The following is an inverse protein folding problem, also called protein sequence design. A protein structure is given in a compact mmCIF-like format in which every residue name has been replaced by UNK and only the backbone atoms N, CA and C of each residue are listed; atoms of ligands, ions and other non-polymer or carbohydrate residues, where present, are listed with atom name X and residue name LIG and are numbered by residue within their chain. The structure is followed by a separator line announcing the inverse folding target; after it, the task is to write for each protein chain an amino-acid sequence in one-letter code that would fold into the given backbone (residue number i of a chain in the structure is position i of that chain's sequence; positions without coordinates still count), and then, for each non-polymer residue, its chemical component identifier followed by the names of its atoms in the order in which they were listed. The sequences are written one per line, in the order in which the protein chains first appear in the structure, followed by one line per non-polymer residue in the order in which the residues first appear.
data_IF_992945986299
#
_entry.id   IF_992945986299
#
_cell.length_a   1.000
_cell.length_b   1.000
_cell.length_c   1.000
_cell.angle_alpha   90.00
_cell.angle_beta   90.00
_cell.angle_gamma   90.00
#
_symmetry.space_group_name_H-M   'P 1'
#
loop_
_entity.id
_entity.type
_entity.pdbx_description
1 polymer ?
#
# COMPACT_ATOMS: atom_id res chain seq x y z
N UNK A 1 17.25 -15.25 12.26
CA UNK A 1 16.48 -14.08 11.56
C UNK A 1 15.42 -14.05 12.23
N UNK A 2 15.63 -12.86 12.36
CA UNK A 2 14.43 -12.19 13.25
C UNK A 2 12.83 -12.47 12.55
N UNK A 3 12.02 -12.12 13.16
CA UNK A 3 10.34 -12.13 12.77
C UNK A 3 10.37 -10.71 11.51
N UNK A 4 10.67 -9.78 12.12
CA UNK A 4 10.65 -8.36 11.22
C UNK A 4 11.41 -8.93 9.90
N UNK A 5 12.70 -9.58 9.74
CA UNK A 5 13.65 -10.07 8.64
C UNK A 5 12.42 -10.78 7.34
N UNK A 6 11.90 -11.65 8.22
CA UNK A 6 10.80 -12.37 7.01
C UNK A 6 9.95 -11.78 7.16
N UNK A 7 9.42 -11.01 8.13
CA UNK A 7 8.12 -9.76 6.97
C UNK A 7 8.68 -9.08 6.11
N UNK A 8 9.82 -8.64 6.11
CA UNK A 8 11.01 -7.71 4.81
C UNK A 8 11.02 -8.46 3.75
N UNK A 9 11.18 -9.90 3.60
CA UNK A 9 11.33 -10.62 2.49
C UNK A 9 10.21 -10.63 2.32
N UNK A 10 9.47 -11.07 2.94
CA UNK A 10 7.75 -11.62 2.28
C UNK A 10 7.18 -10.45 1.73
N UNK A 11 7.46 -9.17 2.06
CA UNK A 11 6.85 -7.98 2.26
C UNK A 11 7.91 -7.24 0.14
N UNK A 12 8.71 -7.54 -0.08
CA UNK A 12 9.40 -7.55 -1.45
C UNK A 12 8.99 -7.41 -3.09
N UNK A 13 7.99 -8.16 -2.60
CA UNK A 13 7.38 -8.42 -3.97
C UNK A 13 6.29 -7.30 -4.24
N UNK A 14 5.91 -7.31 -3.24
CA UNK A 14 4.70 -5.97 -2.76
C UNK A 14 5.50 -4.64 -2.99
N UNK A 15 6.34 -4.32 -2.07
CA UNK A 15 7.08 -2.83 -2.49
C UNK A 15 8.01 -2.61 -4.27
N UNK A 16 8.30 -3.88 -4.52
CA UNK A 16 8.53 -3.54 -5.97
C UNK A 16 7.43 -3.66 -6.92
N UNK A 17 6.16 -4.13 -6.58
CA UNK A 17 4.91 -3.62 -7.44
C UNK A 17 4.44 -2.09 -7.45
N UNK A 18 4.35 -1.83 -6.02
CA UNK A 18 4.33 -0.63 -5.78
C UNK A 18 5.19 0.59 -6.79
N UNK A 19 6.74 0.41 -6.50
CA UNK A 19 7.91 1.31 -7.24
C UNK A 19 7.38 1.12 -8.53
N UNK A 20 6.77 -0.13 -9.60
CA UNK A 20 6.80 -0.51 -10.88
C UNK A 20 5.32 0.42 -11.16
N UNK A 21 4.48 0.15 -10.76
CA UNK A 21 2.75 0.53 -10.83
C UNK A 21 2.69 1.65 -10.92
N UNK A 22 2.66 2.39 -9.64
CA UNK A 22 1.94 3.22 -8.51
C UNK A 22 2.93 4.69 -8.27
N UNK A 23 1.99 5.48 -7.93
CA UNK A 23 2.68 7.13 -7.45
C UNK A 23 2.42 6.97 -5.93
N UNK A 24 3.30 7.68 -5.24
CA UNK A 24 3.89 7.58 -4.06
C UNK A 24 2.73 7.66 -3.02
N UNK A 25 1.63 7.89 -3.25
CA UNK A 25 0.38 8.03 -2.52
C UNK A 25 -0.55 6.74 -2.12
N UNK A 26 0.13 5.71 -2.60
CA UNK A 26 -0.22 4.05 -2.89
C UNK A 26 0.04 3.43 -1.45
N UNK A 27 -0.38 2.59 -0.92
CA UNK A 27 -0.51 1.68 0.03
C UNK A 27 -0.82 0.41 0.44
N UNK A 28 0.07 -0.76 0.10
CA UNK A 28 -0.53 -1.76 0.18
C UNK A 28 -1.22 -2.37 1.76
N UNK A 29 -2.30 -2.40 1.82
CA UNK A 29 -2.63 -3.66 3.28
C UNK A 29 -3.26 -4.81 2.80
N UNK A 30 -2.60 -5.59 4.17
CA UNK A 30 -2.66 -7.18 3.93
C UNK A 30 -3.02 -7.27 5.20
N UNK A 31 -4.04 -8.23 5.02
CA UNK A 31 -5.38 -8.44 6.42
C UNK A 31 -5.87 -9.83 5.92
N UNK A 32 -6.14 -10.72 6.85
CA UNK A 32 -6.54 -12.28 6.96
C UNK A 32 -7.47 -12.19 5.91
N UNK A 33 -8.34 -11.43 5.95
CA UNK A 33 -9.39 -11.88 4.57
C UNK A 33 -8.71 -11.14 3.28
N UNK A 34 -7.79 -10.64 2.79
CA UNK A 34 -7.42 -9.80 1.57
C UNK A 34 -6.40 -9.25 2.30
N UNK A 35 -5.82 -8.87 0.43
CA UNK A 35 -4.69 -8.31 -0.18
C UNK A 35 -5.33 -6.75 -0.75
N UNK A 36 -4.80 -5.80 -0.42
CA UNK A 36 -5.81 -4.54 -1.18
C UNK A 36 -5.03 -3.16 -1.50
N UNK A 37 -4.66 -2.55 -2.82
CA UNK A 37 -3.63 -1.59 -2.77
C UNK A 37 -5.22 -0.44 -2.72
N UNK A 38 -4.24 0.57 -1.93
CA UNK A 38 -5.11 1.62 -1.61
C UNK A 38 -4.79 2.93 -1.86
N UNK A 39 -5.26 4.02 -2.61
CA UNK A 39 -4.76 5.29 -2.69
C UNK A 39 -5.42 6.57 -2.02
N UNK A 40 -4.51 7.17 -1.52
CA UNK A 40 -4.84 8.30 -0.78
C UNK A 40 -4.79 9.54 -1.84
N UNK A 41 -5.74 9.58 -1.95
CA UNK A 41 -6.04 11.05 -2.56
C UNK A 41 -6.77 12.41 -1.00
N UNK A 42 -6.37 13.37 -1.46
CA UNK A 42 -6.13 14.50 -0.66
C UNK A 42 -7.51 15.21 -1.81
N UNK A 43 -8.63 15.76 -1.41
CA UNK A 43 -9.85 16.68 -2.13
C UNK A 43 -9.71 17.57 -1.12
N UNK A 44 -10.05 18.60 -1.39
CA UNK A 44 -10.96 19.85 -0.65
C UNK A 44 -11.96 19.22 -1.04
N UNK A 45 -13.21 19.40 0.31
CA UNK A 45 -14.55 19.52 0.01
C UNK A 45 -15.32 20.62 -0.83
N UNK A 46 -15.52 20.31 -1.96
CA UNK A 46 -16.24 21.74 -2.64
C UNK A 46 -17.89 21.10 -1.79
N UNK A 47 -18.25 22.18 -1.45
CA UNK A 47 -19.21 22.10 -0.78
C UNK A 47 -20.57 23.04 -1.97
N UNK A 48 -20.72 21.68 -2.70
CA UNK A 48 -21.77 22.11 -3.62
C UNK A 48 -23.03 21.37 -2.93
N UNK A 49 -24.20 22.57 -2.16
CA UNK A 49 -25.27 22.25 -2.52
C UNK A 49 -25.99 21.79 -3.55
#
# INVERSE_FOLDING_TARGET
MNEHEKLLEMSKPLIDYLKENYHPHTAIVVTEERVMVVETSVSVPNGQE
#
